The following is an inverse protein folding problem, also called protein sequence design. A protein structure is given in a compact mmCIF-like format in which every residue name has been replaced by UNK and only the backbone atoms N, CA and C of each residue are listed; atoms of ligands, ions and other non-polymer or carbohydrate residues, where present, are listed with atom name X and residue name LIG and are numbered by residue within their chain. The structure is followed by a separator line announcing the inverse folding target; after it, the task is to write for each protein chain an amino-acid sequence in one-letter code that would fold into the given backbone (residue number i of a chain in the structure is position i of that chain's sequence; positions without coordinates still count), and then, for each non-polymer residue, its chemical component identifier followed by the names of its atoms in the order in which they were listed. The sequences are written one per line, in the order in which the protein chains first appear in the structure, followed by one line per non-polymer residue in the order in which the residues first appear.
data_IF_965747835854
#
_entry.id   IF_965747835854
#
_cell.length_a   1.000
_cell.length_b   1.000
_cell.length_c   1.000
_cell.angle_alpha   90.00
_cell.angle_beta   90.00
_cell.angle_gamma   90.00
#
_symmetry.space_group_name_H-M   'P 1'
#
loop_
_entity.id
_entity.type
_entity.pdbx_description
1 polymer ?
#
# COMPACT_ATOMS: atom_id res chain seq x y z
N UNK A 1 15.38 -11.67 8.76
CA UNK A 1 14.56 -10.64 8.67
C UNK A 1 14.72 -9.14 9.28
N UNK A 2 15.26 -9.08 10.03
CA UNK A 2 15.96 -7.99 10.16
C UNK A 2 16.98 -7.14 9.51
N UNK A 3 18.14 -8.00 9.34
CA UNK A 3 18.86 -7.63 8.08
C UNK A 3 18.19 -7.11 6.69
N UNK A 4 16.99 -7.96 6.30
CA UNK A 4 16.65 -7.57 5.15
C UNK A 4 16.03 -6.28 4.78
N UNK A 5 15.08 -6.37 6.51
CA UNK A 5 14.51 -5.11 6.85
C UNK A 5 15.40 -3.72 6.62
N UNK A 6 16.60 -4.01 7.87
CA UNK A 6 17.69 -2.73 7.62
C UNK A 6 17.99 -2.59 5.59
N UNK A 7 18.70 -3.28 4.87
CA UNK A 7 18.94 -2.99 3.46
C UNK A 7 17.52 -2.66 2.85
N UNK A 8 16.57 -2.95 2.60
CA UNK A 8 15.22 -1.81 2.74
C UNK A 8 14.96 -0.41 2.86
N UNK A 9 15.31 -0.72 4.27
CA UNK A 9 15.15 0.68 4.95
C UNK A 9 16.44 1.37 4.23
N UNK A 10 17.71 0.95 4.15
CA UNK A 10 18.46 1.96 3.93
C UNK A 10 18.73 2.09 2.41
N UNK A 11 17.72 1.51 1.57
CA UNK A 11 17.68 1.69 0.42
C UNK A 11 16.31 2.97 0.19
N UNK A 12 15.57 2.89 0.95
CA UNK A 12 14.60 4.01 1.06
C UNK A 12 14.66 5.27 1.37
N UNK A 13 15.74 5.21 2.46
CA UNK A 13 15.93 6.24 3.29
C UNK A 13 17.25 7.29 2.36
N UNK A 14 18.37 6.49 2.00
CA UNK A 14 19.23 7.70 1.36
C UNK A 14 20.04 7.56 2.79
N UNK A 15 19.49 8.54 3.86
CA UNK A 15 20.79 8.95 5.04
C UNK A 15 19.50 8.48 6.67
N UNK A 16 20.56 8.77 7.55
CA UNK A 16 20.49 8.53 8.85
C UNK A 16 18.70 7.78 9.16
N UNK A 17 18.46 6.65 9.61
CA UNK A 17 17.39 6.78 10.05
C UNK A 17 18.00 6.58 11.81
N UNK A 18 17.11 7.56 12.68
CA UNK A 18 17.05 7.17 14.01
C UNK A 18 16.34 6.24 14.58
N UNK A 19 16.46 4.97 14.99
CA UNK A 19 15.81 3.94 15.32
C UNK A 19 15.65 4.29 16.88
N UNK A 20 13.92 4.71 16.95
CA UNK A 20 13.49 4.71 18.78
C UNK A 20 13.29 4.02 18.41
N UNK A 21 13.55 2.95 19.96
CA UNK A 21 13.48 1.64 20.70
C UNK A 21 11.89 1.74 20.97
N UNK A 22 11.28 1.37 19.78
CA UNK A 22 9.72 0.73 20.07
C UNK A 22 9.78 -1.10 19.25
N UNK A 23 9.96 -1.89 20.61
CA UNK A 23 10.13 -3.47 20.31
C UNK A 23 9.63 -3.96 19.53
N UNK A 24 8.26 -3.27 18.34
CA UNK A 24 7.51 -4.41 17.55
C UNK A 24 7.12 -3.44 16.41
N UNK A 25 7.47 -4.41 14.83
CA UNK A 25 7.49 -3.89 14.08
C UNK A 25 5.74 -3.33 13.50
N UNK A 26 5.76 -2.13 12.94
CA UNK A 26 4.65 -1.39 12.36
C UNK A 26 4.28 -1.78 11.21
N UNK A 27 3.34 -2.97 11.18
CA UNK A 27 2.51 -4.00 10.21
C UNK A 27 1.45 -3.03 9.73
N UNK A 28 1.38 -2.58 8.74
CA UNK A 28 -0.12 -1.16 8.36
C UNK A 28 -1.19 -2.72 7.80
N UNK A 29 -1.09 -4.00 7.21
CA UNK A 29 -2.08 -4.89 7.30
C UNK A 29 -2.68 -5.33 8.67
N UNK A 30 -1.67 -5.78 10.00
CA UNK A 30 -2.32 -5.76 11.09
C UNK A 30 -2.73 -4.32 11.95
N UNK A 31 -3.52 -3.43 11.66
CA UNK A 31 -3.49 -2.10 12.44
C UNK A 31 -4.98 -2.30 12.03
N UNK A 32 -5.81 -1.38 13.21
CA UNK A 32 -7.25 -1.69 12.96
C UNK A 32 -7.77 0.27 12.74
N UNK A 33 -7.41 1.03 12.36
CA UNK A 33 -7.10 2.42 11.99
C UNK A 33 -5.56 2.78 11.37
N UNK A 34 -5.87 4.19 11.15
CA UNK A 34 -4.59 4.60 10.40
C UNK A 34 -3.56 4.62 11.38
N UNK A 35 -2.05 4.66 10.94
CA UNK A 35 -0.78 4.95 11.90
C UNK A 35 -1.22 6.35 12.04
N UNK A 36 -0.22 6.75 13.37
CA UNK A 36 -0.30 8.19 13.64
C UNK A 36 0.83 8.72 12.91
N UNK A 37 0.98 9.81 11.96
CA UNK A 37 2.25 10.35 11.42
C UNK A 37 4.11 10.14 12.50
N UNK A 38 3.48 10.10 13.76
CA UNK A 38 4.88 9.73 14.61
C UNK A 38 5.26 8.05 14.72
N UNK A 39 4.31 7.77 14.31
CA UNK A 39 4.30 6.06 14.32
C UNK A 39 5.10 5.65 12.92
N UNK A 40 4.76 6.30 12.06
CA UNK A 40 5.82 6.06 10.53
C UNK A 40 7.05 7.01 10.77
N UNK A 41 8.05 6.25 11.69
CA UNK A 41 9.07 6.62 11.54
C UNK A 41 9.98 6.52 10.31
N UNK A 42 9.65 7.10 9.69
CA UNK A 42 11.24 8.01 8.36
C UNK A 42 10.66 8.74 7.75
N UNK A 43 11.74 10.11 7.37
CA UNK A 43 12.23 10.91 7.43
C UNK A 43 12.86 11.14 5.92
N UNK A 44 12.82 10.30 5.12
CA UNK A 44 13.16 10.56 3.74
C UNK A 44 12.54 10.88 2.51
N UNK A 45 12.96 11.89 1.92
CA UNK A 45 12.59 12.26 0.72
C UNK A 45 12.12 11.44 -0.28
N UNK A 46 11.68 11.38 -1.71
CA UNK A 46 11.77 10.09 -2.68
C UNK A 46 12.53 10.55 -3.61
N UNK A 47 13.16 9.44 -4.44
CA UNK A 47 14.18 9.61 -5.23
C UNK A 47 14.30 8.59 -5.83
N UNK A 48 15.42 8.19 -6.75
CA UNK A 48 16.08 7.09 -7.88
C UNK A 48 15.78 5.78 -6.57
N UNK A 49 15.84 5.86 -5.67
CA UNK A 49 15.37 4.81 -4.97
C UNK A 49 14.68 3.56 -5.09
N UNK A 50 13.22 4.05 -5.31
CA UNK A 50 12.16 3.11 -5.59
C UNK A 50 12.39 2.22 -6.98
N UNK A 51 13.49 2.40 -7.64
CA UNK A 51 13.58 1.59 -8.93
C UNK A 51 14.34 0.56 -7.75
N UNK A 52 15.47 0.43 -7.70
CA UNK A 52 16.64 -0.15 -6.85
C UNK A 52 15.91 -1.15 -5.73
N UNK A 53 14.91 -0.65 -4.99
CA UNK A 53 13.82 -0.86 -4.22
C UNK A 53 13.19 -1.64 -4.80
N UNK A 54 12.31 -1.62 -5.95
CA UNK A 54 11.49 -2.91 -6.42
C UNK A 54 12.11 -3.83 -7.25
N UNK A 55 13.56 -3.34 -7.72
CA UNK A 55 14.51 -4.79 -8.17
C UNK A 55 14.23 -5.62 -7.56
N UNK A 56 15.14 -4.98 -5.90
CA UNK A 56 15.21 -6.09 -4.76
C UNK A 56 13.88 -6.47 -4.07
N UNK A 57 12.81 -6.20 -4.24
CA UNK A 57 11.67 -6.87 -4.07
C UNK A 57 10.96 -8.13 -5.28
N UNK A 58 11.34 -7.33 -6.47
CA UNK A 58 11.20 -8.41 -7.42
C UNK A 58 11.78 -9.89 -7.36
N UNK A 59 13.58 -9.55 -6.52
CA UNK A 59 13.86 -10.72 -6.23
C UNK A 59 13.41 -11.65 -5.58
N UNK A 60 12.78 -10.79 -4.34
CA UNK A 60 12.60 -11.93 -3.12
C UNK A 60 11.27 -12.31 -3.34
N UNK A 61 10.18 -11.87 -4.75
CA UNK A 61 9.15 -12.40 -5.39
C UNK A 61 9.91 -13.84 -6.06
N UNK A 62 10.85 -13.78 -6.89
CA UNK A 62 11.29 -14.84 -7.57
C UNK A 62 11.71 -15.95 -6.57
N UNK A 63 12.07 -15.82 -5.17
CA UNK A 63 12.60 -16.56 -4.28
C UNK A 63 11.81 -17.30 -3.52
N UNK A 64 10.21 -16.64 -3.60
CA UNK A 64 9.19 -16.84 -3.15
C UNK A 64 9.13 -16.76 -1.45
N UNK A 65 9.92 -15.50 -1.08
CA UNK A 65 9.81 -15.22 0.44
C UNK A 65 8.76 -14.34 0.71
N UNK A 66 7.86 -15.24 0.78
CA UNK A 66 6.51 -14.33 1.31
C UNK A 66 6.86 -13.48 2.86
N UNK A 67 7.45 -13.46 3.72
CA UNK A 67 7.48 -12.35 4.78
C UNK A 67 8.01 -11.32 3.80
N UNK A 68 9.35 -11.74 3.56
CA UNK A 68 10.17 -10.28 2.79
C UNK A 68 8.98 -9.99 1.44
N UNK A 69 8.61 -10.25 1.35
CA UNK A 69 7.47 -9.62 -0.14
C UNK A 69 6.59 -8.89 0.83
N UNK A 70 6.04 -9.39 2.06
CA UNK A 70 5.17 -8.31 2.94
C UNK A 70 5.41 -7.48 3.64
N UNK A 71 7.15 -7.58 3.86
CA UNK A 71 7.51 -6.33 4.83
C UNK A 71 7.66 -5.23 3.76
N UNK A 72 8.80 -5.49 2.42
CA UNK A 72 8.67 -4.98 1.03
C UNK A 72 7.78 -4.27 0.88
N UNK A 73 5.82 -4.79 0.86
CA UNK A 73 4.69 -3.78 0.51
C UNK A 73 5.05 -3.04 1.57
N UNK A 74 4.60 -3.60 2.74
CA UNK A 74 4.80 -2.86 3.85
C UNK A 74 5.62 -1.18 4.31
N UNK A 75 6.98 -1.46 3.80
CA UNK A 75 8.08 -0.26 3.85
C UNK A 75 7.48 0.28 2.88
N UNK A 76 7.55 -0.06 1.34
CA UNK A 76 7.05 0.83 0.50
C UNK A 76 5.73 1.93 0.53
N UNK A 77 5.04 1.22 1.38
CA UNK A 77 3.77 2.16 1.62
C UNK A 77 3.90 2.96 2.66
N UNK A 78 5.20 2.56 3.58
CA UNK A 78 5.09 3.52 4.65
C UNK A 78 5.76 4.74 4.34
N UNK A 79 6.75 4.42 3.55
CA UNK A 79 7.85 5.29 2.54
C UNK A 79 6.76 6.51 1.92
N UNK A 80 5.54 6.39 1.26
CA UNK A 80 4.65 6.64 0.64
C UNK A 80 4.14 7.79 1.55
N UNK A 81 3.49 7.42 2.50
CA UNK A 81 2.61 8.02 3.74
C UNK A 81 3.66 9.04 3.78
N UNK A 82 5.25 8.87 4.43
CA UNK A 82 6.00 9.68 4.91
C UNK A 82 6.14 10.67 4.43
N UNK A 83 6.67 10.38 2.58
CA UNK A 83 6.92 11.74 1.73
C UNK A 83 5.65 12.16 1.28
N UNK A 84 4.60 11.80 1.29
CA UNK A 84 3.67 12.72 0.37
C UNK A 84 3.52 14.18 1.30
N UNK A 85 2.86 14.90 0.52
CA UNK A 85 2.67 16.15 0.48
C UNK A 85 1.78 16.84 -0.55
N UNK A 86 1.47 18.10 0.14
CA UNK A 86 0.13 18.67 -1.01
C UNK A 86 0.59 19.02 -2.35
N UNK A 87 2.01 19.23 -2.24
CA UNK A 87 2.54 19.47 -4.11
C UNK A 87 2.71 18.93 -4.80
N UNK A 88 2.97 17.77 -4.61
CA UNK A 88 3.29 16.02 -4.91
C UNK A 88 2.44 15.18 -4.49
N UNK A 89 1.36 15.49 -4.18
CA UNK A 89 0.36 14.23 -4.11
C UNK A 89 0.03 13.39 -4.61
N UNK A 90 -0.61 14.10 -6.66
CA UNK A 90 -0.69 13.06 -7.41
C UNK A 90 0.18 12.71 -8.07
N UNK A 91 0.89 13.23 -8.32
CA UNK A 91 2.73 12.64 -8.89
C UNK A 91 3.08 11.38 -7.85
N UNK A 92 2.97 11.38 -7.04
CA UNK A 92 3.67 10.47 -5.91
C UNK A 92 2.29 9.60 -5.53
N UNK A 93 1.24 9.57 -5.27
CA UNK A 93 0.41 8.42 -5.52
C UNK A 93 0.28 7.89 -6.41
N UNK A 94 0.33 8.14 -7.96
CA UNK A 94 0.42 7.61 -9.35
C UNK A 94 1.54 6.62 -9.23
N UNK A 95 2.95 7.23 -8.83
CA UNK A 95 4.31 6.22 -8.87
C UNK A 95 4.28 5.56 -7.76
N UNK A 96 4.35 5.62 -6.31
CA UNK A 96 3.89 4.35 -5.49
C UNK A 96 2.76 3.38 -6.04
N UNK A 97 1.48 3.82 -6.32
CA UNK A 97 0.59 2.79 -6.94
C UNK A 97 0.85 1.79 -8.14
N UNK A 98 1.70 2.58 -8.68
CA UNK A 98 2.09 2.00 -10.40
C UNK A 98 2.93 0.78 -10.06
N UNK A 99 4.10 0.98 -8.76
CA UNK A 99 5.01 0.09 -8.74
C UNK A 99 4.64 -0.78 -7.72
N UNK A 100 3.30 -0.58 -6.91
CA UNK A 100 2.63 -2.02 -6.26
C UNK A 100 1.74 -2.90 -7.14
N UNK A 101 0.94 -2.18 -8.11
CA UNK A 101 0.59 -2.87 -9.73
C UNK A 101 1.12 -3.63 -9.65
N UNK A 102 2.85 -3.25 -9.98
CA UNK A 102 3.47 -4.48 -10.88
C UNK A 102 3.90 -5.49 -9.56
N UNK A 103 4.08 -5.10 -8.94
CA UNK A 103 4.49 -6.17 -8.00
C UNK A 103 3.21 -6.89 -7.46
N UNK A 104 1.98 -6.32 -7.47
CA UNK A 104 0.98 -7.30 -7.62
C UNK A 104 0.60 -8.30 -8.84
N UNK A 105 0.92 -7.75 -10.32
CA UNK A 105 1.35 -8.71 -11.53
C UNK A 105 2.03 -9.94 -11.98
N UNK A 106 3.09 -9.15 -10.86
CA UNK A 106 4.55 -10.32 -11.14
C UNK A 106 3.89 -11.62 -9.77
N UNK A 107 2.81 -11.46 -8.49
CA UNK A 107 2.59 -12.57 -8.20
C UNK A 107 1.86 -12.86 -8.32
N UNK A 108 1.07 -12.60 -9.58
CA UNK A 108 -0.13 -13.12 -10.39
C UNK A 108 0.58 -14.21 -11.52
N UNK A 109 1.47 -14.22 -11.45
CA UNK A 109 2.02 -15.59 -12.58
C UNK A 109 1.92 -16.66 -12.10
N UNK A 110 2.04 -17.51 -13.23
CA UNK A 110 1.55 -19.15 -12.78
C UNK A 110 2.81 -19.74 -11.79
N UNK A 111 4.32 -19.15 -11.58
CA UNK A 111 5.13 -19.66 -11.15
C UNK A 111 5.28 -19.29 -9.59
N UNK A 112 4.24 -18.09 -9.49
CA UNK A 112 4.36 -17.45 -8.15
C UNK A 112 3.17 -18.29 -7.01
N UNK A 113 3.66 -19.00 -5.83
CA UNK A 113 2.55 -20.19 -5.26
C UNK A 113 1.77 -19.18 -4.20
N UNK A 114 2.03 -17.49 -3.95
CA UNK A 114 1.10 -17.12 -2.95
C UNK A 114 -0.02 -16.13 -3.49
N UNK A 115 -0.50 -16.31 -4.21
CA UNK A 115 -1.15 -15.28 -5.06
C UNK A 115 -2.21 -14.90 -4.45
N UNK A 116 -2.99 -15.58 -3.61
CA UNK A 116 -4.24 -14.90 -2.64
C UNK A 116 -3.33 -14.35 -1.44
N UNK A 117 -2.29 -14.74 -0.60
CA UNK A 117 -1.98 -14.05 0.39
C UNK A 117 -1.15 -13.07 0.55
N UNK A 118 -0.68 -12.47 -0.90
CA UNK A 118 -0.01 -11.32 -1.11
C UNK A 118 -1.24 -10.51 -1.30
N UNK A 119 -2.28 -11.04 -2.27
CA UNK A 119 -3.76 -10.00 -2.30
C UNK A 119 -4.53 -9.62 -1.39
N UNK A 120 -4.35 -10.78 -0.61
CA UNK A 120 -4.97 -9.93 0.63
C UNK A 120 -4.29 -9.23 1.68
N UNK A 121 -2.82 -9.24 1.43
CA UNK A 121 -1.75 -8.43 2.53
C UNK A 121 -2.18 -6.81 1.35
N UNK A 122 -1.92 -7.04 0.78
CA UNK A 122 -1.95 -6.14 -0.39
C UNK A 122 -3.46 -5.18 0.34
N UNK A 123 -4.47 -5.38 -0.03
CA UNK A 123 -5.58 -4.96 0.36
C UNK A 123 -5.82 -4.45 2.02
N UNK A 124 -5.56 -5.23 2.76
CA UNK A 124 -5.29 -4.38 4.58
C UNK A 124 -4.33 -3.87 4.13
N UNK A 125 -2.86 -3.29 3.50
CA UNK A 125 -1.88 -2.50 3.61
C UNK A 125 -2.68 -0.78 2.95
N UNK A 126 -3.19 -0.79 1.44
CA UNK A 126 -4.32 -0.04 1.49
C UNK A 126 -5.36 0.20 1.54
N UNK A 127 -5.94 -0.63 2.52
CA UNK A 127 -7.10 -0.24 3.37
C UNK A 127 -6.57 1.29 4.84
N UNK A 128 -5.40 0.63 5.26
CA UNK A 128 -4.61 1.09 6.14
C UNK A 128 -4.05 2.64 5.24
N UNK A 129 -3.68 2.36 4.51
CA UNK A 129 -3.05 3.85 3.73
C UNK A 129 -3.99 4.71 3.25
N UNK A 130 -4.84 4.15 2.45
CA UNK A 130 -6.22 5.41 2.20
C UNK A 130 -6.62 5.78 3.30
N UNK A 131 -6.54 4.91 4.29
CA UNK A 131 -7.35 5.40 5.45
C UNK A 131 -6.77 6.67 6.70
N UNK A 132 -5.09 6.21 6.63
CA UNK A 132 -4.27 7.53 6.52
C UNK A 132 -4.46 8.72 5.90
N UNK A 133 -4.50 8.70 4.75
CA UNK A 133 -4.41 9.93 3.71
C UNK A 133 -5.30 10.69 3.68
N UNK A 134 -6.95 10.22 4.02
CA UNK A 134 -8.51 10.78 4.03
C UNK A 134 -7.55 11.50 5.65
N UNK A 135 -7.23 10.93 6.46
CA UNK A 135 -7.59 12.10 7.96
C UNK A 135 -6.28 12.50 8.12
N UNK A 136 -5.49 12.77 7.42
CA UNK A 136 -4.45 13.66 6.98
C UNK A 136 -4.60 14.89 4.98
N UNK A 137 -6.15 14.39 4.80
CA UNK A 137 -6.62 15.95 4.15
C UNK A 137 -5.79 15.24 2.26
N UNK A 138 -4.83 14.27 2.85
CA UNK A 138 -4.80 13.91 0.77
C UNK A 138 -5.65 13.44 0.14
N UNK A 139 -6.78 13.93 -0.44
CA UNK A 139 -7.61 13.06 -0.92
C UNK A 139 -7.36 12.55 -2.41
N UNK A 140 -6.74 13.37 -3.21
CA UNK A 140 -6.67 12.95 -4.39
C UNK A 140 -5.49 11.54 -4.13
N UNK A 141 -4.73 11.87 -3.31
CA UNK A 141 -3.94 10.47 -3.19
C UNK A 141 -4.64 9.21 -2.78
N UNK A 142 -6.33 9.56 -1.70
CA UNK A 142 -6.96 8.51 -1.34
C UNK A 142 -7.82 8.58 -2.64
N UNK A 143 -8.03 8.58 -3.82
CA UNK A 143 -8.44 8.60 -4.75
C UNK A 143 -7.88 7.84 -5.28
N UNK A 144 -6.82 7.89 -5.71
CA UNK A 144 -5.52 6.98 -6.52
C UNK A 144 -5.67 5.30 -6.05
N UNK A 145 -5.55 5.70 -4.50
CA UNK A 145 -5.86 4.20 -3.39
C UNK A 145 -6.70 3.81 -3.56
N UNK A 146 -7.90 4.32 -3.95
CA UNK A 146 -9.08 3.41 -3.83
C UNK A 146 -9.43 2.75 -5.55
N UNK A 147 -9.01 4.08 -6.90
CA UNK A 147 -9.15 3.28 -8.01
C UNK A 147 -7.88 2.34 -8.30
N UNK A 148 -7.09 2.43 -7.45
CA UNK A 148 -6.36 1.21 -7.77
C UNK A 148 -6.49 -0.08 -6.98
N UNK A 149 -7.08 -0.14 -5.56
CA UNK A 149 -7.31 -1.33 -5.30
C UNK A 149 -8.81 -1.81 -5.71
N UNK A 150 -9.95 -0.87 -6.59
CA UNK A 150 -10.57 -1.32 -7.42
C UNK A 150 -10.15 -1.81 -8.73
N UNK A 151 -9.09 -1.38 -9.23
CA UNK A 151 -8.17 -1.87 -10.65
C UNK A 151 -7.83 -3.28 -10.49
N UNK A 152 -6.83 -3.45 -9.09
CA UNK A 152 -6.62 -4.82 -8.69
C UNK A 152 -7.15 -5.47 -8.33
N UNK A 153 -8.42 -5.50 -8.03
CA UNK A 153 -9.60 -6.11 -7.40
C UNK A 153 -9.98 -7.20 -8.72
N UNK A 154 -10.31 -6.29 -9.47
CA UNK A 154 -11.08 -6.77 -11.15
C UNK A 154 -9.75 -7.95 -11.37
N UNK A 155 -9.21 -7.20 -11.70
CA UNK A 155 -8.02 -8.45 -11.99
C UNK A 155 -8.06 -9.57 -11.24
N UNK A 156 -7.84 -9.34 -9.87
CA UNK A 156 -7.99 -10.40 -8.74
C UNK A 156 -9.03 -11.19 -9.32
N UNK A 157 -10.16 -11.06 -9.09
CA UNK A 157 -11.46 -11.36 -9.40
C UNK A 157 -11.63 -11.87 -10.97
N UNK A 158 -11.01 -11.81 -11.95
CA UNK A 158 -10.87 -12.80 -13.15
C UNK A 158 -9.53 -13.48 -12.79
N UNK A 159 -9.01 -13.44 -11.91
CA UNK A 159 -7.68 -14.52 -11.81
C UNK A 159 -8.17 -15.81 -11.04
N UNK A 160 -9.77 -15.70 -9.98
CA UNK A 160 -10.42 -16.49 -9.19
C UNK A 160 -9.70 -16.09 -7.85
N UNK A 161 -9.36 -15.10 -7.88
CA UNK A 161 -9.02 -14.55 -6.02
C UNK A 161 -10.19 -14.18 -5.37
N UNK A 162 -10.29 -14.13 -4.37
CA UNK A 162 -10.99 -13.68 -3.31
C UNK A 162 -10.93 -12.13 -3.40
N UNK A 163 -12.35 -11.65 -3.51
CA UNK A 163 -12.69 -9.98 -3.49
C UNK A 163 -13.31 -9.47 -2.46
N UNK A 164 -13.82 -10.36 -1.41
CA UNK A 164 -14.43 -10.06 -0.16
C UNK A 164 -13.34 -9.07 0.50
N UNK A 165 -12.53 -9.19 0.76
CA UNK A 165 -11.78 -7.67 1.41
C UNK A 165 -11.57 -7.06 1.02
N UNK A 166 -11.48 -6.79 -0.64
CA UNK A 166 -11.29 -5.55 -1.34
C UNK A 166 -12.85 -4.98 -1.05
N UNK A 167 -13.37 -5.42 -1.08
CA UNK A 167 -15.23 -4.91 -1.02
C UNK A 167 -15.19 -4.40 0.44
N UNK A 168 -14.71 -5.28 1.31
CA UNK A 168 -14.55 -4.78 2.59
C UNK A 168 -13.87 -3.31 2.77
N UNK A 169 -12.70 -3.65 2.17
CA UNK A 169 -11.79 -1.86 2.05
C UNK A 169 -12.15 -1.20 1.40
N UNK A 170 -12.93 -1.46 0.91
CA UNK A 170 -13.10 0.08 -0.55
C UNK A 170 -14.71 0.54 0.44
N UNK A 171 -15.08 -0.58 1.21
CA UNK A 171 -16.31 -0.44 2.40
C UNK A 171 -16.06 0.36 3.30
N UNK A 172 -14.79 0.72 3.99
CA UNK A 172 -14.32 1.75 4.94
C UNK A 172 -14.04 2.49 4.41
N UNK A 173 -13.17 2.73 3.43
CA UNK A 173 -12.79 4.08 2.73
C UNK A 173 -13.76 4.66 2.72
N UNK A 174 -14.78 4.32 2.12
CA UNK A 174 -16.33 4.95 1.89
C UNK A 174 -17.07 5.74 2.93
N UNK A 175 -16.64 4.53 4.44
CA UNK A 175 -17.28 5.65 5.14
C UNK A 175 -16.49 6.36 6.16
N UNK A 176 -14.97 6.19 5.68
CA UNK A 176 -14.23 7.35 6.11
C UNK A 176 -14.36 8.66 5.52
N UNK A 177 -14.84 8.53 4.16
CA UNK A 177 -14.67 9.92 3.48
C UNK A 177 -16.00 10.48 4.06
N UNK A 178 -16.83 9.53 4.06
CA UNK A 178 -18.45 10.40 4.32
C UNK A 178 -18.21 10.95 5.99
N UNK A 179 -17.39 10.30 6.98
CA UNK A 179 -17.40 10.79 8.44
C UNK A 179 -15.77 12.21 8.05
N UNK A 180 -15.68 12.35 7.05
CA UNK A 180 -14.49 13.51 6.46
C UNK A 180 -15.53 14.82 5.74
N UNK A 181 -16.75 14.47 5.12
CA UNK A 181 -17.61 15.42 5.08
C UNK A 181 -16.99 15.22 2.81
N UNK A 182 -16.10 14.18 2.83
CA UNK A 182 -15.95 14.18 0.93
C UNK A 182 -16.32 13.40 0.63
N UNK A 183 -18.05 14.09 0.45
CA UNK A 183 -18.85 13.23 -0.84
C UNK A 183 -18.55 12.33 -2.06
N UNK A 184 -17.69 13.53 -2.60
CA UNK A 184 -17.53 12.79 -3.71
C UNK A 184 -16.44 11.73 -4.42
N UNK A 185 -15.81 11.86 -2.92
CA UNK A 185 -14.37 10.54 -2.86
C UNK A 185 -15.37 9.41 -2.63
N UNK A 186 -16.14 9.63 -1.31
CA UNK A 186 -16.81 8.45 -0.75
C UNK A 186 -18.03 7.74 -1.88
N UNK A 187 -18.14 8.68 -2.76
CA UNK A 187 -19.08 8.34 -4.17
C UNK A 187 -18.47 7.08 -5.30
N UNK A 188 -16.93 8.02 -5.38
CA UNK A 188 -15.94 7.14 -6.29
C UNK A 188 -15.92 5.29 -5.28
N UNK A 189 -15.37 5.23 -4.19
CA UNK A 189 -15.54 4.39 -3.32
C UNK A 189 -16.53 3.55 -3.55
N UNK A 190 -17.80 3.90 -3.40
CA UNK A 190 -19.46 3.46 -3.75
C UNK A 190 -19.17 2.62 -4.71
N UNK A 191 -19.36 3.13 -6.20
CA UNK A 191 -18.66 2.99 -7.28
C UNK A 191 -17.84 2.23 -7.85
N UNK A 192 -16.68 1.90 -7.41
CA UNK A 192 -15.56 1.19 -7.19
C UNK A 192 -16.28 -0.21 -6.92
N UNK A 193 -16.32 -0.21 -5.69
CA UNK A 193 -17.29 -1.40 -5.23
C UNK A 193 -18.40 -2.37 -5.86
N UNK A 194 -19.10 -1.17 -6.43
CA UNK A 194 -20.10 -1.75 -7.47
C UNK A 194 -19.63 -2.63 -9.04
N UNK A 195 -18.52 -1.98 -9.10
CA UNK A 195 -18.47 -1.97 -10.27
C UNK A 195 -17.06 -3.72 -10.36
N UNK A 196 -16.70 -4.01 -9.26
CA UNK A 196 -15.80 -5.18 -8.81
C UNK A 196 -16.73 -6.94 -9.60
N UNK A 197 -17.76 -6.59 -9.03
CA UNK A 197 -18.27 -7.81 -9.57
C UNK A 197 -19.19 -8.13 -11.01
N UNK A 198 -19.01 -6.61 -11.67
CA UNK A 198 -19.55 -6.63 -12.81
C UNK A 198 -18.57 -6.68 -14.56
#
# INVERSE_FOLDING_TARGET
MEKYLQEIRKILTRSSIRQRNTDKYLDLASLQGPPSPEELNSTALPGDALVTFQEMLMLEISKFSLDKIKVGINELLKHFMVSINPELEDTLAEHYMYRLRLIFKRCLMPDFPFPEEIWNYICDCLRTTGSFLLEEGYYTASREIIDSLAGMGRIAAVKGLPTANTQSSLRILENRAIDRGEKALASVAKNARFNLET
#
